data_IF_161043506493
#
_entry.id   IF_161043506493
#
_cell.length_a   1.000
_cell.length_b   1.000
_cell.length_c   1.000
_cell.angle_alpha   90.00
_cell.angle_beta   90.00
_cell.angle_gamma   90.00
#
_symmetry.space_group_name_H-M   'P 1'
#
loop_
_entity.id
_entity.type
_entity.pdbx_description
1 polymer ?
#
# COMPACT_ATOMS: atom_id res chain seq x y z
N UNK A 1 -22.53 7.53 -0.03
CA UNK A 1 -20.71 7.65 0.78
C UNK A 1 -20.50 6.42 0.66
N UNK A 2 -20.28 5.30 0.24
CA UNK A 2 -19.61 3.78 0.02
C UNK A 2 -18.88 4.11 1.48
N UNK A 3 -19.42 3.04 2.32
CA UNK A 3 -18.03 2.82 3.72
C UNK A 3 -17.93 1.51 3.34
N UNK A 4 -16.53 1.51 3.41
CA UNK A 4 -15.62 0.39 3.28
C UNK A 4 -15.40 -0.17 4.48
N UNK A 5 -15.67 -1.70 4.84
CA UNK A 5 -15.25 -2.33 6.52
C UNK A 5 -13.97 -2.93 5.60
N UNK A 6 -12.97 -2.97 6.23
CA UNK A 6 -11.58 -3.53 6.27
C UNK A 6 -11.54 -4.89 6.62
N UNK A 7 -12.99 -5.69 7.68
CA UNK A 7 -12.82 -7.04 7.90
C UNK A 7 -13.22 -7.75 6.89
N UNK A 8 -14.19 -6.82 5.84
CA UNK A 8 -14.53 -7.56 4.34
C UNK A 8 -13.75 -7.31 3.62
N UNK A 9 -12.45 -7.06 3.06
CA UNK A 9 -11.51 -7.19 2.14
C UNK A 9 -10.66 -8.21 2.15
N UNK A 10 -10.05 -8.60 1.13
CA UNK A 10 -9.17 -10.21 1.15
C UNK A 10 -7.57 -9.45 1.37
N UNK A 11 -7.04 -9.94 1.89
CA UNK A 11 -5.29 -9.77 2.08
C UNK A 11 -4.60 -10.65 1.26
N UNK A 12 -3.83 -10.02 0.45
CA UNK A 12 -2.60 -10.59 -0.55
C UNK A 12 -1.65 -10.25 0.24
N UNK A 13 -1.23 -11.64 0.00
CA UNK A 13 0.43 -12.20 0.99
C UNK A 13 1.42 -12.31 0.25
N UNK A 14 2.09 -11.41 0.51
CA UNK A 14 3.56 -12.03 -0.31
C UNK A 14 4.93 -12.23 0.31
N UNK A 15 4.76 -12.83 1.77
CA UNK A 15 5.35 -12.96 2.54
C UNK A 15 5.76 -11.62 3.82
N UNK A 16 6.88 -11.19 3.23
CA UNK A 16 6.91 -10.50 4.22
C UNK A 16 6.22 -8.66 4.15
N UNK A 17 5.67 -8.82 2.96
CA UNK A 17 4.65 -7.81 2.80
C UNK A 17 3.27 -8.38 2.80
N UNK A 18 2.59 -7.69 3.15
CA UNK A 18 0.83 -7.88 3.11
C UNK A 18 0.03 -6.87 2.76
N UNK A 19 -1.09 -7.04 1.60
CA UNK A 19 -1.46 -6.11 0.90
C UNK A 19 -3.36 -6.23 1.30
N UNK A 20 -3.57 -5.02 1.61
CA UNK A 20 -5.56 -5.15 1.68
C UNK A 20 -5.54 -3.64 1.14
N UNK A 21 -6.22 -4.33 -0.57
CA UNK A 21 -6.72 -3.45 -1.18
C UNK A 21 -7.91 -2.45 -1.16
N UNK A 22 -7.61 -1.27 -0.40
CA UNK A 22 -9.23 -0.41 0.06
C UNK A 22 -10.03 0.14 -0.73
N UNK A 23 -9.43 0.29 -1.98
CA UNK A 23 -9.79 1.14 -3.39
C UNK A 23 -9.37 0.75 -4.74
N UNK A 24 -9.59 -0.06 -5.17
CA UNK A 24 -8.88 -0.39 -6.60
C UNK A 24 -10.25 -0.46 -7.32
N UNK A 25 -11.35 0.42 -8.13
CA UNK A 25 -12.08 0.30 -8.56
C UNK A 25 -11.83 0.41 -9.87
N UNK A 26 -12.30 -0.34 -10.71
CA UNK A 26 -11.87 0.04 -12.28
C UNK A 26 -12.49 1.05 -12.73
N UNK A 27 -13.62 2.02 -12.25
CA UNK A 27 -13.82 3.59 -12.51
C UNK A 27 -12.91 4.48 -11.97
N UNK A 28 -11.90 4.19 -11.60
CA UNK A 28 -11.00 4.95 -10.82
C UNK A 28 -9.30 4.68 -11.12
N UNK A 29 -8.64 4.22 -12.38
CA UNK A 29 -7.66 3.73 -12.93
C UNK A 29 -6.59 4.49 -12.62
N UNK A 30 -6.80 5.80 -12.47
CA UNK A 30 -5.44 6.55 -11.60
C UNK A 30 -4.88 6.80 -10.32
N UNK A 31 -5.79 5.84 -9.07
CA UNK A 31 -5.98 6.29 -8.19
C UNK A 31 -6.00 4.72 -7.61
N UNK A 32 -5.02 4.66 -6.54
CA UNK A 32 -5.61 3.58 -5.83
C UNK A 32 -5.15 3.55 -4.50
N UNK A 33 -5.56 2.89 -3.05
CA UNK A 33 -5.67 2.78 -1.77
C UNK A 33 -5.26 1.52 -1.34
N UNK A 34 -4.48 1.23 -0.35
CA UNK A 34 -3.92 -0.40 0.09
C UNK A 34 -3.66 0.06 1.56
N UNK A 35 -3.45 -0.38 2.19
CA UNK A 35 -3.43 -0.62 3.69
C UNK A 35 -1.99 -1.72 3.08
N UNK A 36 -0.76 -1.80 4.06
CA UNK A 36 0.49 -2.75 3.80
C UNK A 36 1.10 -2.41 4.90
N UNK A 37 1.14 -4.20 5.37
CA UNK A 37 2.03 -4.37 6.64
C UNK A 37 2.94 -5.22 6.22
N UNK A 38 4.27 -4.43 6.53
CA UNK A 38 5.48 -5.02 6.32
C UNK A 38 6.23 -5.97 7.81
N UNK A 39 6.60 -6.74 7.77
CA UNK A 39 7.27 -7.55 8.38
C UNK A 39 8.85 -7.30 8.16
N UNK A 40 9.40 -6.72 8.13
CA UNK A 40 10.83 -6.87 7.68
C UNK A 40 11.35 -5.80 7.18
N UNK A 41 12.50 -5.49 6.22
CA UNK A 41 12.87 -4.65 5.46
C UNK A 41 12.75 -5.00 4.10
N UNK A 42 11.71 -4.00 3.20
CA UNK A 42 11.82 -4.16 2.00
C UNK A 42 12.41 -3.87 1.31
N UNK A 43 12.75 -4.13 0.28
CA UNK A 43 13.79 -3.91 -0.57
C UNK A 43 13.93 -3.72 -1.82
N UNK A 44 12.37 -4.13 -2.24
CA UNK A 44 11.37 -4.24 -4.13
C UNK A 44 11.44 -2.79 -4.75
N UNK A 45 12.22 -2.61 -5.89
CA UNK A 45 12.59 -1.77 -6.65
C UNK A 45 11.64 -0.39 -6.22
N UNK A 46 11.81 0.65 -7.19
CA UNK A 46 11.69 1.93 -6.92
C UNK A 46 10.08 1.95 -8.17
N UNK A 47 9.06 2.22 -7.60
CA UNK A 47 8.06 2.87 -8.54
C UNK A 47 8.35 4.05 -9.53
N UNK A 48 8.72 4.55 -10.42
CA UNK A 48 8.87 5.66 -11.33
C UNK A 48 7.84 5.89 -12.01
N UNK A 49 6.90 5.35 -12.10
CA UNK A 49 5.17 5.82 -12.90
C UNK A 49 4.54 6.44 -12.19
N UNK A 50 4.56 6.45 -10.78
CA UNK A 50 3.13 7.07 -10.06
C UNK A 50 3.74 7.60 -8.44
N UNK A 51 3.00 9.14 -8.60
CA UNK A 51 3.31 9.26 -7.37
C UNK A 51 2.37 8.62 -5.63
N UNK A 52 3.69 8.95 -4.84
CA UNK A 52 3.06 8.21 -3.46
C UNK A 52 3.11 8.43 -2.41
N UNK A 53 1.77 8.79 -1.63
CA UNK A 53 1.80 9.02 0.14
C UNK A 53 1.66 7.98 0.62
N UNK A 54 2.46 8.19 1.52
CA UNK A 54 2.32 6.85 3.24
C UNK A 54 1.61 7.80 4.82
N UNK A 55 1.19 7.17 5.17
CA UNK A 55 -0.02 7.05 6.29
C UNK A 55 0.52 5.98 7.29
N UNK A 56 1.35 6.01 7.87
CA UNK A 56 1.69 4.60 9.41
C UNK A 56 0.54 4.70 9.95
N UNK A 57 0.01 3.58 10.41
CA UNK A 57 -1.33 3.14 11.23
C UNK A 57 -0.45 2.09 12.51
N UNK A 58 0.38 2.34 12.14
CA UNK A 58 1.52 1.35 13.32
C UNK A 58 2.78 1.29 13.16
N UNK A 59 3.37 1.12 14.44
CA UNK A 59 4.87 0.87 14.18
C UNK A 59 5.81 2.32 13.81
N UNK A 60 7.01 1.48 13.13
CA UNK A 60 7.70 2.64 12.65
C UNK A 60 8.94 1.80 11.34
N UNK A 61 9.22 2.49 10.31
CA UNK A 61 9.80 2.23 9.29
C UNK A 61 10.75 2.75 8.34
N UNK A 62 12.06 2.81 7.96
CA UNK A 62 12.57 3.69 6.94
C UNK A 62 12.22 3.70 5.80
N UNK A 63 12.40 4.29 4.99
CA UNK A 63 11.78 4.02 3.15
C UNK A 63 13.14 5.34 2.82
N UNK A 64 13.51 4.32 1.56
CA UNK A 64 14.77 4.98 0.68
C UNK A 64 13.82 5.83 -0.25
N UNK A 65 13.92 6.93 -0.45
CA UNK A 65 14.03 7.86 -1.36
C UNK A 65 15.18 8.12 -2.42
N UNK A 66 14.51 7.81 -4.08
CA UNK A 66 15.63 8.24 -4.40
C UNK A 66 15.67 10.00 -4.97
N UNK A 67 16.63 10.50 -4.69
CA UNK A 67 16.09 11.94 -4.86
C UNK A 67 16.98 12.04 -6.25
N UNK A 68 17.05 12.73 -7.33
CA UNK A 68 17.47 13.15 -8.52
C UNK A 68 18.73 13.46 -8.36
#
# INVERSE_FOLDING_TARGET
MKHIKSEEIEKDDFGIIKVQNLLNNPGYEKFSVAVVELNGDQKFGLDKESDLAYFILKGKGKFFVEDK
#
